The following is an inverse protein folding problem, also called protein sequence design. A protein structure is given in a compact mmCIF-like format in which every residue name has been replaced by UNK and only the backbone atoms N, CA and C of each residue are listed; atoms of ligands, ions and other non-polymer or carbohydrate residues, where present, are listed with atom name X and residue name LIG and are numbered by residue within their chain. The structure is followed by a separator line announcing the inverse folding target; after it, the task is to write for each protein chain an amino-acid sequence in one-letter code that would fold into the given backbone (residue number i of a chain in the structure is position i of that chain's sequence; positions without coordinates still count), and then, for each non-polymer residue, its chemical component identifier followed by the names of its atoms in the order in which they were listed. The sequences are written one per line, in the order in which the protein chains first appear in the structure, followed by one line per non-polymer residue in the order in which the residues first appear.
data_IF_430349354502
#
_entry.id   IF_430349354502
#
_cell.length_a   1.000
_cell.length_b   1.000
_cell.length_c   1.000
_cell.angle_alpha   90.00
_cell.angle_beta   90.00
_cell.angle_gamma   90.00
#
_symmetry.space_group_name_H-M   'P 1'
#
loop_
_entity.id
_entity.type
_entity.pdbx_description
1 polymer ?
#
# COMPACT_ATOMS: atom_id res chain seq x y z
N UNK A 1 -4.72 2.79 29.76
CA UNK A 1 -3.64 2.54 30.66
C UNK A 1 -2.13 2.09 29.94
N UNK A 2 -2.15 1.67 28.92
CA UNK A 2 -0.71 2.04 27.83
C UNK A 2 0.06 2.87 27.37
N UNK A 3 -0.83 4.16 27.32
CA UNK A 3 0.09 5.64 26.87
C UNK A 3 1.45 5.63 28.12
N UNK A 4 1.52 5.12 29.60
CA UNK A 4 2.76 5.58 30.01
C UNK A 4 4.20 4.72 30.29
N UNK A 5 3.41 3.49 29.68
CA UNK A 5 4.23 2.12 29.05
C UNK A 5 5.92 2.62 27.72
N UNK A 6 4.58 3.65 26.98
CA UNK A 6 5.40 3.67 25.73
C UNK A 6 6.71 4.86 25.95
N UNK A 7 6.65 6.05 27.17
CA UNK A 7 7.56 6.49 27.24
C UNK A 7 8.62 6.13 27.59
N UNK A 8 8.83 4.71 28.08
CA UNK A 8 10.49 3.98 28.70
C UNK A 8 10.75 2.91 27.71
N UNK A 9 9.81 2.47 26.24
CA UNK A 9 10.45 1.94 25.85
C UNK A 9 11.91 2.74 24.82
N UNK A 10 12.80 1.61 24.81
CA UNK A 10 14.41 2.48 24.11
C UNK A 10 13.63 2.91 22.77
N UNK A 11 14.43 3.84 22.40
CA UNK A 11 13.85 5.08 21.47
C UNK A 11 14.03 4.44 20.30
N UNK A 12 14.72 3.52 19.86
CA UNK A 12 14.60 2.80 18.15
C UNK A 12 13.42 1.72 18.39
N UNK A 13 13.11 0.80 19.47
CA UNK A 13 11.94 -0.10 19.55
C UNK A 13 10.47 1.30 19.09
N UNK A 14 10.63 2.18 19.63
CA UNK A 14 9.39 3.49 19.00
C UNK A 14 9.51 3.35 17.49
N UNK A 15 10.41 3.39 17.00
CA UNK A 15 9.94 3.29 15.28
C UNK A 15 9.56 2.34 14.52
N UNK A 16 9.73 1.13 15.04
CA UNK A 16 9.14 -0.35 14.67
C UNK A 16 8.01 -0.62 15.16
N UNK A 17 7.38 0.16 16.05
CA UNK A 17 5.66 0.16 16.87
C UNK A 17 5.23 0.96 15.75
N UNK A 18 5.81 1.86 15.14
CA UNK A 18 5.11 3.14 14.25
C UNK A 18 4.89 2.74 12.99
N UNK A 19 6.06 1.96 12.13
CA UNK A 19 6.07 0.81 11.68
C UNK A 19 4.94 -0.23 11.38
N UNK A 20 5.03 -0.47 12.35
CA UNK A 20 4.26 -1.92 12.32
C UNK A 20 2.65 -1.32 12.24
N UNK A 21 2.22 -0.25 13.09
CA UNK A 21 1.28 0.17 13.30
C UNK A 21 0.53 0.73 12.09
N UNK A 22 1.52 1.32 11.14
CA UNK A 22 1.48 2.19 9.70
C UNK A 22 0.65 1.28 8.62
N UNK A 23 1.97 0.30 8.62
CA UNK A 23 1.31 -1.24 7.82
C UNK A 23 0.29 -1.98 8.24
N UNK A 24 -0.41 -2.35 9.23
CA UNK A 24 -1.38 -2.92 9.65
C UNK A 24 -2.71 -1.79 9.14
N UNK A 25 -2.62 -0.47 9.28
CA UNK A 25 -3.35 -0.01 8.71
C UNK A 25 -3.64 0.54 7.15
N UNK A 26 -2.38 0.31 6.52
CA UNK A 26 -2.61 -0.02 4.88
C UNK A 26 -2.54 -1.39 5.20
N UNK A 27 -2.70 -2.54 5.37
CA UNK A 27 -3.37 -3.70 5.28
C UNK A 27 -4.77 -3.66 5.63
N UNK A 28 -4.93 -3.09 5.92
CA UNK A 28 -7.00 -2.65 6.25
C UNK A 28 -7.12 -1.85 5.26
N UNK A 29 -6.60 -0.74 4.44
CA UNK A 29 -6.73 0.04 3.57
C UNK A 29 -6.89 -0.96 2.06
N UNK A 30 -6.22 -2.00 2.05
CA UNK A 30 -6.06 -2.65 1.33
C UNK A 30 -7.27 -3.63 1.06
N UNK A 31 -7.31 -4.43 2.36
CA UNK A 31 -8.73 -5.35 2.65
C UNK A 31 -9.99 -4.43 1.92
N UNK A 32 -10.10 -3.17 2.75
CA UNK A 32 -11.63 -2.23 2.39
C UNK A 32 -11.77 -1.94 0.76
N UNK A 33 -10.49 -2.32 -0.18
CA UNK A 33 -10.02 -1.62 -1.11
C UNK A 33 -11.15 -3.14 -2.10
N UNK A 34 -10.23 -3.91 -1.68
CA UNK A 34 -10.53 -5.22 -2.17
C UNK A 34 -11.96 -5.07 -2.02
N UNK A 35 -12.79 -5.32 -0.89
CA UNK A 35 -14.09 -4.82 -0.65
C UNK A 35 -15.07 -4.26 -1.27
N UNK A 36 -14.36 -3.10 -1.73
CA UNK A 36 -15.11 -2.37 -2.43
C UNK A 36 -15.08 -2.86 -3.87
N UNK A 37 -14.16 -3.19 -4.78
CA UNK A 37 -14.31 -4.17 -5.97
C UNK A 37 -15.13 -4.73 -5.76
N UNK A 38 -15.64 -5.70 -4.80
CA UNK A 38 -16.94 -6.35 -5.29
C UNK A 38 -18.05 -5.77 -6.03
N UNK A 39 -18.72 -4.67 -5.76
CA UNK A 39 -19.50 -3.62 -6.62
C UNK A 39 -20.32 -3.90 -5.44
N UNK A 40 -21.37 -3.18 -6.13
CA UNK A 40 -22.97 -3.22 -5.84
C UNK A 40 -23.01 -2.12 -4.64
N UNK A 41 -24.21 -2.02 -3.90
CA UNK A 41 -24.90 -0.83 -3.24
C UNK A 41 -23.78 -0.24 -2.11
N UNK A 42 -22.70 -1.67 -1.62
CA UNK A 42 -22.11 -0.79 -0.25
C UNK A 42 -21.05 -0.31 -0.81
N UNK A 43 -20.08 -0.16 -2.01
CA UNK A 43 -19.71 0.37 -2.56
C UNK A 43 -19.20 1.67 -2.30
N UNK A 44 -19.83 2.80 -1.91
CA UNK A 44 -19.56 3.87 -1.37
C UNK A 44 -19.08 3.93 0.16
N UNK A 45 -19.46 2.62 0.71
CA UNK A 45 -18.92 2.30 2.40
C UNK A 45 -18.10 1.77 2.71
N UNK A 46 -17.29 1.13 1.21
CA UNK A 46 -15.47 0.67 1.19
C UNK A 46 -15.22 1.94 0.68
N UNK A 47 -15.16 2.54 -0.06
CA UNK A 47 -14.40 3.88 -0.38
C UNK A 47 -14.45 4.91 0.84
N UNK A 48 -15.80 4.95 1.65
CA UNK A 48 -15.08 5.43 2.87
C UNK A 48 -14.12 5.00 4.14
N UNK A 49 -14.60 3.99 4.23
CA UNK A 49 -13.23 2.88 4.82
C UNK A 49 -12.25 3.39 4.27
N UNK A 50 -11.71 2.91 2.90
CA UNK A 50 -10.29 3.30 2.38
C UNK A 50 -10.00 5.15 3.02
N UNK A 51 -10.73 5.85 2.30
CA UNK A 51 -10.25 6.97 3.27
C UNK A 51 -9.74 7.12 4.80
N UNK A 52 -10.82 6.65 5.65
CA UNK A 52 -10.57 6.18 7.21
C UNK A 52 -9.33 5.81 7.33
N UNK A 53 -8.79 4.94 7.08
CA UNK A 53 -7.45 4.14 7.10
C UNK A 53 -6.44 5.13 6.23
N UNK A 54 -6.48 5.63 5.53
CA UNK A 54 -5.90 6.94 5.01
C UNK A 54 -5.38 7.50 5.74
N UNK A 55 -6.55 8.72 5.81
CA UNK A 55 -6.06 9.50 7.19
C UNK A 55 -5.60 9.47 8.95
N UNK A 56 -5.97 7.93 8.75
CA UNK A 56 -4.99 7.25 9.84
C UNK A 56 -3.61 6.81 9.83
N UNK A 57 -3.46 6.41 8.27
CA UNK A 57 -1.60 6.10 8.18
C UNK A 57 -1.43 7.18 8.40
N UNK A 58 -2.02 8.34 7.42
CA UNK A 58 -1.41 10.11 7.69
C UNK A 58 -0.92 10.56 9.17
N UNK A 59 -1.74 10.12 9.72
CA UNK A 59 -1.65 10.64 11.37
C UNK A 59 -0.31 9.58 11.80
N UNK A 60 -0.03 8.20 11.22
CA UNK A 60 1.31 8.00 12.17
C UNK A 60 2.63 8.17 10.86
N UNK A 61 2.39 8.57 9.69
CA UNK A 61 3.05 8.91 9.25
C UNK A 61 3.50 10.19 9.86
N UNK A 62 2.74 11.01 10.30
CA UNK A 62 3.13 12.19 10.91
C UNK A 62 4.16 12.42 12.22
N UNK A 63 3.40 11.13 13.14
CA UNK A 63 4.48 10.85 13.88
C UNK A 63 5.74 10.14 13.60
N UNK A 64 5.59 9.67 12.98
CA UNK A 64 6.82 9.13 12.38
C UNK A 64 8.24 9.80 12.17
N UNK A 65 7.73 11.29 11.41
CA UNK A 65 8.51 12.41 10.95
C UNK A 65 8.81 13.15 12.16
N UNK A 66 7.82 13.12 12.72
CA UNK A 66 8.49 14.17 14.30
C UNK A 66 9.13 13.37 15.07
N UNK A 67 9.10 11.86 15.46
CA UNK A 67 9.86 11.15 16.34
C UNK A 67 11.57 11.48 15.36
N UNK A 68 11.38 11.22 14.02
CA UNK A 68 12.74 11.16 13.36
C UNK A 68 13.45 12.70 13.73
N UNK A 69 13.16 13.97 13.68
CA UNK A 69 13.25 15.35 13.90
C UNK A 69 13.70 15.36 15.66
N UNK A 70 13.03 14.18 16.29
CA UNK A 70 13.20 14.76 17.68
C UNK A 70 13.86 13.84 18.40
N UNK A 71 14.65 12.60 17.80
CA UNK A 71 15.27 11.30 18.27
C UNK A 71 16.65 11.54 17.77
N UNK A 72 17.66 11.75 18.90
CA UNK A 72 19.01 11.55 18.93
C UNK A 72 19.79 9.94 18.26
N UNK A 73 19.16 9.28 18.36
CA UNK A 73 19.47 8.08 17.86
C UNK A 73 18.52 7.32 17.39
N UNK A 74 18.47 6.70 16.89
CA UNK A 74 17.73 6.34 15.35
C UNK A 74 18.40 4.80 14.89
N UNK A 75 16.89 4.12 14.82
CA UNK A 75 17.94 2.49 14.53
C UNK A 75 18.10 1.84 12.78
N UNK A 76 17.73 3.18 11.71
CA UNK A 76 18.93 2.92 10.45
C UNK A 76 18.90 4.67 10.22
N UNK A 77 19.74 5.02 9.19
CA UNK A 77 19.75 6.42 8.82
C UNK A 77 17.99 7.18 8.76
N UNK A 78 18.76 8.35 8.93
CA UNK A 78 16.99 8.92 8.52
C UNK A 78 16.53 9.45 7.36
N UNK A 79 17.23 9.32 6.26
CA UNK A 79 16.84 9.59 4.77
C UNK A 79 15.95 8.00 4.88
N UNK A 80 16.88 6.92 5.17
CA UNK A 80 15.99 5.82 5.15
C UNK A 80 14.65 5.77 5.83
N UNK A 81 14.75 6.06 7.10
CA UNK A 81 13.12 5.85 7.97
C UNK A 81 12.01 7.00 7.34
N UNK A 82 12.44 8.24 6.47
CA UNK A 82 11.73 8.83 5.61
C UNK A 82 11.37 8.45 4.70
N UNK A 83 12.26 7.76 4.07
CA UNK A 83 11.87 7.32 2.63
C UNK A 83 11.32 6.21 2.86
N UNK A 84 11.04 5.35 3.59
CA UNK A 84 10.29 4.35 4.01
C UNK A 84 9.08 4.17 4.24
N UNK A 85 8.99 5.18 5.16
CA UNK A 85 7.41 5.96 6.21
C UNK A 85 6.51 6.59 4.63
N UNK A 86 7.76 7.03 3.60
CA UNK A 86 6.70 8.03 2.72
C UNK A 86 6.24 7.20 1.75
N UNK A 87 7.18 6.15 1.22
CA UNK A 87 6.36 4.85 0.50
C UNK A 87 5.26 4.16 0.57
N UNK A 88 5.35 3.94 2.37
CA UNK A 88 4.12 3.19 2.75
C UNK A 88 2.62 3.77 2.50
N UNK A 89 3.38 5.30 2.92
CA UNK A 89 2.15 6.20 2.62
C UNK A 89 1.70 6.16 1.62
N UNK A 90 2.48 6.49 0.73
CA UNK A 90 2.13 6.70 -1.03
C UNK A 90 1.37 5.23 -1.43
N UNK A 91 1.15 4.61 -1.04
CA UNK A 91 0.46 3.21 -1.01
C UNK A 91 -0.79 3.31 -1.02
N UNK A 92 -1.08 3.48 0.58
CA UNK A 92 -2.56 4.14 1.00
C UNK A 92 -3.25 5.15 0.14
N UNK A 93 -2.59 6.50 0.06
CA UNK A 93 -3.00 7.45 -0.52
C UNK A 93 -3.24 7.04 -1.85
N UNK A 94 -2.50 5.82 -2.58
CA UNK A 94 -3.10 5.81 -3.90
C UNK A 94 -4.19 5.13 -3.72
N UNK A 95 -4.42 3.90 -2.88
CA UNK A 95 -5.81 3.13 -2.75
C UNK A 95 -6.90 4.55 -2.47
N UNK A 96 -6.50 5.33 -1.69
CA UNK A 96 -7.62 6.50 -1.74
C UNK A 96 -8.21 7.05 -3.01
N UNK A 97 -6.83 7.17 -4.10
CA UNK A 97 -7.51 8.04 -5.09
C UNK A 97 -8.09 7.22 -5.83
N UNK A 98 -7.84 6.00 -5.83
CA UNK A 98 -8.94 4.80 -6.63
C UNK A 98 -10.45 4.84 -5.78
N UNK A 99 -10.63 5.07 -4.98
CA UNK A 99 -12.01 5.00 -4.18
C UNK A 99 -12.57 6.17 -4.42
N UNK A 100 -11.42 7.62 -4.54
CA UNK A 100 -12.01 8.85 -5.17
C UNK A 100 -12.80 8.68 -6.46
N UNK A 101 -11.96 7.83 -7.23
CA UNK A 101 -12.44 7.56 -8.65
C UNK A 101 -13.58 6.88 -8.91
N UNK A 102 -13.44 6.03 -8.18
CA UNK A 102 -15.05 5.47 -8.22
C UNK A 102 -16.02 5.88 -7.75
N UNK A 103 -15.89 6.37 -6.66
CA UNK A 103 -16.84 7.37 -6.12
C UNK A 103 -17.38 8.64 -6.76
N UNK A 104 -16.01 9.06 -7.89
CA UNK A 104 -16.79 10.86 -8.41
C UNK A 104 -17.69 9.81 -10.11
N UNK A 105 -16.96 8.99 -10.44
CA UNK A 105 -17.40 7.89 -11.36
C UNK A 105 -19.02 7.36 -11.26
N UNK A 106 -19.29 7.74 -10.13
CA UNK A 106 -20.05 6.55 -9.12
C UNK A 106 -20.24 4.82 -9.74
N UNK A 107 -18.83 4.43 -10.15
CA UNK A 107 -18.85 2.97 -10.35
C UNK A 107 -19.23 2.23 -9.32
N UNK A 108 -20.35 0.95 -9.80
CA UNK A 108 -20.65 0.01 -8.90
C UNK A 108 -20.39 -1.36 -9.44
N UNK A 109 -19.95 -1.56 -10.66
CA UNK A 109 -19.64 -2.55 -11.35
C UNK A 109 -18.33 -2.90 -11.28
N UNK A 110 -17.64 -3.66 -11.08
CA UNK A 110 -16.16 -3.61 -11.59
C UNK A 110 -15.84 -5.41 -12.01
N UNK A 111 -14.69 -5.06 -13.31
CA UNK A 111 -14.50 -6.64 -14.29
C UNK A 111 -13.46 -6.90 -13.42
N UNK A 112 -13.97 -8.53 -13.92
CA UNK A 112 -12.79 -9.70 -13.23
C UNK A 112 -11.44 -9.85 -12.64
N UNK A 113 -10.81 -8.73 -13.76
CA UNK A 113 -9.45 -8.48 -13.23
C UNK A 113 -9.14 -7.57 -13.09
N UNK A 114 -10.06 -6.90 -12.23
CA UNK A 114 -9.93 -5.73 -11.19
C UNK A 114 -10.01 -6.63 -9.66
N UNK A 115 -10.81 -7.46 -9.70
CA UNK A 115 -11.21 -7.87 -8.41
C UNK A 115 -9.78 -8.75 -7.85
N UNK A 116 -9.29 -9.36 -8.85
CA UNK A 116 -8.14 -10.07 -9.24
C UNK A 116 -6.97 -9.10 -8.72
N UNK A 117 -6.75 -7.94 -9.02
CA UNK A 117 -5.32 -6.77 -8.72
C UNK A 117 -5.85 -6.92 -7.39
N UNK A 118 -6.91 -6.43 -6.92
CA UNK A 118 -7.51 -6.27 -5.71
C UNK A 118 -7.12 -7.40 -4.56
N UNK A 119 -7.10 -8.69 -4.98
CA UNK A 119 -6.20 -9.80 -3.53
C UNK A 119 -4.99 -9.45 -4.18
N UNK A 120 -4.70 -9.41 -5.14
CA UNK A 120 -2.82 -9.35 -5.40
C UNK A 120 -2.11 -7.95 -4.55
N UNK A 121 -3.26 -6.55 -4.55
CA UNK A 121 -3.06 -5.84 -3.55
C UNK A 121 -2.92 -6.33 -1.91
N UNK A 122 -4.08 -6.77 -1.99
CA UNK A 122 -4.00 -7.57 0.03
C UNK A 122 -2.48 -8.18 0.06
N UNK A 123 -2.38 -9.41 -0.49
CA UNK A 123 -1.23 -9.86 -0.49
C UNK A 123 0.39 -8.85 -0.79
N UNK A 124 0.34 -7.90 -1.19
CA UNK A 124 1.69 -6.95 -1.48
C UNK A 124 1.49 -5.91 0.14
N UNK A 125 0.48 -5.62 0.33
CA UNK A 125 0.33 -5.26 2.03
C UNK A 125 0.48 -5.72 3.03
N UNK A 126 0.48 -7.43 3.10
CA UNK A 126 0.89 -8.43 4.11
C UNK A 126 2.13 -8.97 4.15
N UNK A 127 2.92 -8.79 2.24
CA UNK A 127 4.42 -8.52 2.54
C UNK A 127 5.32 -7.71 3.02
N UNK A 128 4.80 -6.58 2.97
CA UNK A 128 5.14 -5.22 3.62
C UNK A 128 4.96 -5.82 4.93
N UNK A 129 3.94 -6.10 5.48
CA UNK A 129 3.85 -6.12 7.27
C UNK A 129 4.70 -7.39 7.61
N UNK A 130 4.98 -8.15 6.79
CA UNK A 130 5.88 -9.29 7.39
C UNK A 130 7.17 -8.29 7.40
N UNK A 131 8.03 -7.73 6.00
CA UNK A 131 8.98 -7.55 6.08
C UNK A 131 9.65 -6.21 7.47
N UNK A 132 8.59 -5.91 7.76
CA UNK A 132 8.67 -4.05 8.23
C UNK A 132 9.83 -4.93 10.25
N UNK A 133 8.95 -5.49 10.89
CA UNK A 133 9.59 -6.32 11.86
C UNK A 133 10.93 -6.91 11.17
N UNK A 134 11.33 -7.74 10.32
CA UNK A 134 12.62 -8.31 10.14
C UNK A 134 14.09 -7.23 9.51
N UNK A 135 13.57 -5.87 9.74
CA UNK A 135 13.99 -4.70 10.26
C UNK A 135 14.67 -4.21 11.07
N UNK A 136 14.31 -5.00 12.36
CA UNK A 136 15.29 -4.71 13.90
C UNK A 136 16.61 -5.29 13.83
N UNK A 137 16.41 -6.34 12.67
CA UNK A 137 17.89 -7.54 12.63
C UNK A 137 17.88 -7.97 11.86
N UNK A 138 18.72 -6.50 10.83
CA UNK A 138 18.87 -7.08 8.96
C UNK A 138 19.59 -7.74 8.70
N UNK A 139 20.93 -8.09 9.57
CA UNK A 139 22.19 -8.62 9.12
C UNK A 139 21.46 -10.37 9.37
N UNK A 140 20.69 -10.80 10.35
CA UNK A 140 20.40 -11.92 10.47
C UNK A 140 19.07 -12.18 9.59
N UNK A 141 18.39 -11.87 8.63
CA UNK A 141 17.30 -11.98 7.95
C UNK A 141 17.38 -11.20 6.91
N UNK A 142 18.42 -11.14 5.69
CA UNK A 142 18.83 -10.90 4.83
C UNK A 142 17.88 -11.21 3.92
N UNK A 143 18.51 -12.72 3.91
CA UNK A 143 17.82 -13.60 2.15
C UNK A 143 16.34 -13.28 2.39
N UNK A 144 16.05 -13.46 3.73
CA UNK A 144 13.98 -13.56 3.79
C UNK A 144 13.30 -12.19 3.29
N UNK A 145 14.17 -10.66 3.97
CA UNK A 145 14.03 -9.44 3.47
C UNK A 145 14.07 -9.48 1.97
N UNK A 146 15.27 -10.00 1.19
CA UNK A 146 15.09 -9.82 -0.17
C UNK A 146 14.32 -11.07 -0.78
N UNK A 147 13.55 -12.32 -0.22
CA UNK A 147 12.67 -13.29 -0.93
C UNK A 147 11.40 -12.13 -0.72
N UNK A 148 10.91 -11.24 0.26
CA UNK A 148 9.92 -10.80 0.08
C UNK A 148 9.85 -9.44 -0.86
N UNK A 149 11.11 -8.60 -0.56
CA UNK A 149 11.06 -8.04 -1.94
C UNK A 149 10.87 -8.50 -3.26
N UNK A 150 11.36 -9.87 -3.82
CA UNK A 150 11.69 -9.94 -4.84
C UNK A 150 9.92 -10.72 -5.23
N UNK A 151 9.37 -11.41 -4.34
CA UNK A 151 7.69 -11.66 -4.10
C UNK A 151 7.01 -10.08 -4.89
N UNK A 152 6.88 -8.71 -3.75
CA UNK A 152 6.55 -7.78 -4.01
C UNK A 152 6.62 -7.61 -5.51
N UNK A 153 7.83 -7.59 -5.95
CA UNK A 153 8.16 -7.59 -7.76
C UNK A 153 7.33 -8.29 -8.64
N UNK A 154 7.24 -9.51 -8.22
CA UNK A 154 6.59 -10.54 -8.99
C UNK A 154 5.09 -10.04 -9.02
N UNK A 155 4.72 -9.60 -7.49
CA UNK A 155 3.38 -9.37 -7.77
C UNK A 155 2.87 -8.07 -8.27
N UNK A 156 4.00 -7.31 -8.23
CA UNK A 156 3.48 -6.24 -9.50
C UNK A 156 3.15 -6.56 -10.60
N UNK A 157 4.23 -6.74 -11.20
CA UNK A 157 4.21 -7.54 -12.65
C UNK A 157 2.72 -8.59 -12.73
N UNK A 158 2.77 -9.43 -12.01
CA UNK A 158 1.30 -9.89 -12.27
C UNK A 158 0.30 -8.90 -12.28
N UNK A 159 0.11 -7.89 -11.47
CA UNK A 159 -1.08 -6.48 -11.32
C UNK A 159 -1.37 -6.32 -13.21
N UNK A 160 0.58 -5.56 -13.64
CA UNK A 160 0.82 -5.18 -14.92
C UNK A 160 0.07 -5.83 -15.97
N UNK A 161 0.12 -7.42 -15.77
CA UNK A 161 -0.47 -8.36 -16.46
C UNK A 161 -1.65 -8.25 -16.92
N UNK A 162 -2.39 -8.07 -15.65
CA UNK A 162 -3.94 -7.82 -15.71
C UNK A 162 -4.50 -6.71 -15.99
N UNK A 163 -3.86 -5.60 -15.60
CA UNK A 163 -3.92 -4.24 -16.58
C UNK A 163 -3.74 -4.35 -17.95
N UNK A 164 -3.44 -4.74 -18.49
CA UNK A 164 -3.29 -5.12 -19.70
C UNK A 164 -4.28 -5.84 -20.17
N UNK A 165 -4.56 -6.84 -20.17
CA UNK A 165 -5.37 -8.05 -20.32
C UNK A 165 -7.23 -7.12 -20.11
N UNK A 166 -7.04 -6.65 -19.12
CA UNK A 166 -8.37 -5.96 -18.71
C UNK A 166 -8.54 -4.65 -19.44
N UNK A 167 -7.77 -4.18 -19.67
CA UNK A 167 -7.56 -2.64 -20.65
C UNK A 167 -8.57 -3.13 -22.07
N UNK A 168 -7.58 -4.14 -22.49
CA UNK A 168 -7.71 -4.85 -23.94
C UNK A 168 -9.23 -5.67 -24.03
N UNK A 169 -9.54 -6.31 -22.82
CA UNK A 169 -10.90 -6.84 -23.14
C UNK A 169 -11.87 -5.87 -22.72
N UNK A 170 -12.04 -4.58 -22.31
CA UNK A 170 -12.80 -3.18 -21.75
C UNK A 170 -12.67 -2.39 -22.78
N UNK A 171 -11.72 -2.58 -24.13
CA UNK A 171 -11.72 -1.87 -25.42
C UNK A 171 -12.93 -2.71 -25.73
N UNK A 172 -12.76 -4.07 -26.09
CA UNK A 172 -12.95 -4.76 -27.37
C UNK A 172 -14.60 -4.75 -26.54
N UNK A 173 -14.85 -4.56 -25.80
CA UNK A 173 -16.49 -4.52 -25.27
C UNK A 173 -17.19 -3.50 -25.30
N UNK A 174 -16.19 -2.12 -25.45
CA UNK A 174 -17.03 -0.54 -25.70
C UNK A 174 -16.94 -0.11 -26.79
N UNK A 175 -15.49 -0.69 -27.98
CA UNK A 175 -15.56 -0.22 -28.68
C UNK A 175 -16.10 0.19 -29.79
N UNK A 176 -17.88 -0.18 -30.07
CA UNK A 176 -18.44 0.13 -30.68
C UNK A 176 -20.21 0.78 -29.34
N UNK A 177 -19.69 0.74 -28.53
CA UNK A 177 -20.69 0.88 -27.58
C UNK A 177 -20.82 2.49 -27.01
N UNK A 178 -20.87 2.39 -25.64
CA UNK A 178 -20.11 3.96 -24.51
C UNK A 178 -19.10 4.21 -24.60
N UNK A 179 -18.38 4.65 -25.38
CA UNK A 179 -16.76 4.98 -24.85
C UNK A 179 -16.61 6.06 -23.84
N UNK A 180 -17.72 6.59 -22.90
CA UNK A 180 -17.41 7.01 -21.69
C UNK A 180 -16.92 5.57 -20.47
N UNK A 181 -17.70 4.39 -20.71
CA UNK A 181 -17.40 3.56 -20.28
C UNK A 181 -16.18 2.78 -20.13
N UNK A 182 -15.76 2.65 -21.40
CA UNK A 182 -14.40 2.72 -21.57
C UNK A 182 -13.02 3.57 -21.13
N UNK A 183 -13.46 4.72 -21.04
CA UNK A 183 -12.73 5.91 -20.51
C UNK A 183 -12.71 5.93 -18.85
N UNK A 184 -13.87 5.40 -18.22
CA UNK A 184 -13.85 5.21 -16.67
C UNK A 184 -13.54 4.44 -15.98
N UNK A 185 -13.65 3.05 -17.02
CA UNK A 185 -12.64 1.77 -16.57
C UNK A 185 -11.06 1.64 -16.82
N UNK A 186 -10.91 2.16 -17.74
CA UNK A 186 -9.38 2.61 -17.88
C UNK A 186 -8.67 3.37 -16.83
N UNK A 187 -9.57 4.41 -16.69
CA UNK A 187 -9.11 5.24 -15.06
C UNK A 187 -8.90 4.46 -14.30
N UNK A 188 -9.82 3.49 -14.01
CA UNK A 188 -9.77 2.70 -12.49
C UNK A 188 -8.83 1.54 -12.77
N UNK A 189 -8.42 0.85 -13.75
CA UNK A 189 -7.76 -0.04 -14.28
C UNK A 189 -5.70 0.74 -13.50
N UNK A 190 -5.88 2.00 -14.35
CA UNK A 190 -5.08 2.87 -13.90
C UNK A 190 -4.34 3.20 -12.45
N UNK A 191 -5.20 3.37 -11.73
CA UNK A 191 -5.59 3.85 -10.57
C UNK A 191 -5.16 2.28 -9.49
N UNK A 192 -5.61 1.69 -10.02
CA UNK A 192 -5.26 -0.14 -9.41
C UNK A 192 -3.92 -0.62 -9.92
N UNK A 193 -3.14 -0.70 -10.85
CA UNK A 193 -1.89 -0.77 -11.19
C UNK A 193 -1.22 0.09 -10.64
N UNK A 194 -1.16 1.62 -10.32
CA UNK A 194 -0.50 2.33 -9.34
C UNK A 194 -0.09 1.81 -8.06
N UNK A 195 -1.46 1.24 -7.59
CA UNK A 195 -1.05 0.87 -6.04
C UNK A 195 -0.14 -0.45 -6.18
N UNK A 196 0.37 -0.89 -6.87
CA UNK A 196 0.91 -1.92 -7.13
C UNK A 196 2.24 -1.47 -7.25
N UNK A 197 2.80 -0.33 -7.85
CA UNK A 197 3.65 0.60 -8.35
C UNK A 197 4.41 0.96 -6.88
N UNK A 198 3.16 1.29 -6.30
CA UNK A 198 3.77 1.50 -4.80
C UNK A 198 4.01 1.47 -3.60
N UNK A 199 3.83 -0.24 -3.89
CA UNK A 199 4.42 -1.32 -3.00
C UNK A 199 5.64 -2.21 -3.87
N UNK A 200 5.77 -1.85 -4.71
CA UNK A 200 7.28 -1.71 -5.60
C UNK A 200 8.08 -1.08 -4.85
N UNK A 201 7.46 0.28 -4.68
CA UNK A 201 8.13 1.52 -4.06
C UNK A 201 8.91 1.16 -2.91
N UNK A 202 8.17 0.70 -2.24
CA UNK A 202 8.31 0.01 -0.01
C UNK A 202 8.94 -0.90 -0.85
N UNK A 203 9.36 -2.06 -1.75
CA UNK A 203 9.99 -3.12 -1.59
C UNK A 203 11.33 -2.49 -1.97
N UNK A 204 11.46 -1.17 -2.91
CA UNK A 204 13.04 -0.63 -3.49
C UNK A 204 13.50 0.05 -1.98
N UNK A 205 12.48 0.49 -1.14
CA UNK A 205 13.20 1.51 0.07
C UNK A 205 13.49 0.15 1.02
N UNK A 206 12.32 -1.28 1.31
CA UNK A 206 13.54 -2.39 2.02
C UNK A 206 15.06 -2.40 1.08
N UNK A 207 15.20 -2.56 0.15
CA UNK A 207 16.05 -3.14 -0.13
C UNK A 207 17.42 -2.14 -0.32
N UNK A 208 17.09 -0.89 -0.06
CA UNK A 208 17.91 0.11 -0.03
C UNK A 208 19.18 -0.02 1.63
N UNK A 209 17.63 -0.03 2.28
CA UNK A 209 18.17 -0.09 3.63
C UNK A 209 19.13 -1.14 3.84
N UNK A 210 18.47 -2.83 3.43
CA UNK A 210 19.26 -3.80 3.40
C UNK A 210 21.05 -3.89 2.77
N UNK A 211 21.09 -3.34 1.51
CA UNK A 211 22.32 -2.53 1.03
C UNK A 211 22.92 -1.64 2.39
N UNK A 212 22.58 -1.27 2.82
CA UNK A 212 23.31 0.26 3.40
C UNK A 212 23.96 -0.38 4.58
N UNK A 213 23.11 -1.70 5.28
CA UNK A 213 23.43 -2.38 6.73
C UNK A 213 24.09 -3.37 6.36
N UNK A 214 24.71 -3.79 5.35
CA UNK A 214 25.56 -5.44 5.12
C UNK A 214 26.40 -4.71 4.23
#
# INVERSE_FOLDING_TARGET
MLRWFRAFLPREERFFDLFARHSQTVVQGALALQDMLRGGDETPVFCQRVNQFENDADNITREVLTAVRRTFITPFDRVDIKNLITSMDDAIDQMQQTAKAVVLFEVRTFEPPMREIGTLLVECANLVGRALPLLQSIGDNVAMLTAITEELTKLEGRVDDLHDIGLKELFLKHRNANTMDFIVGAEIYDHLEKVADRFDDVANEINSIVIEQV
#
